data_IF_090165880195
#
_entry.id   IF_090165880195
#
_cell.length_a   1.000
_cell.length_b   1.000
_cell.length_c   1.000
_cell.angle_alpha   90.00
_cell.angle_beta   90.00
_cell.angle_gamma   90.00
#
_symmetry.space_group_name_H-M   'P 1'
#
loop_
_entity.id
_entity.type
_entity.pdbx_description
1 polymer ?
2 non-polymer ?
3 water ?
#
# COMPACT_ATOMS: atom_id res chain seq x y z
N UNK A 2 -10.29 -3.28 16.60
CA UNK A 2 -9.89 -2.23 15.66
C UNK A 2 -9.15 -2.85 14.48
N UNK A 3 -9.56 -2.48 13.26
CA UNK A 3 -8.90 -2.92 12.04
C UNK A 3 -8.70 -1.71 11.14
N UNK A 4 -7.64 -1.75 10.34
CA UNK A 4 -7.32 -0.59 9.51
C UNK A 4 -6.47 -0.97 8.31
N UNK A 5 -6.48 -0.08 7.31
CA UNK A 5 -5.49 -0.11 6.24
C UNK A 5 -4.78 1.23 6.24
N UNK A 6 -3.57 1.24 5.69
CA UNK A 6 -2.77 2.44 5.71
C UNK A 6 -1.76 2.49 4.59
N UNK A 8 1.57 5.31 3.69
CA UNK A 8 2.32 6.51 4.03
C UNK A 8 3.60 6.57 3.21
N UNK A 11 -1.97 -3.38 6.26
CA UNK A 11 -3.20 -3.44 7.06
C UNK A 11 -2.99 -4.07 8.41
N UNK B 2 -0.20 10.57 3.96
CA UNK B 2 -0.73 9.42 4.70
C UNK B 2 -2.22 9.30 4.46
N UNK B 3 -2.64 8.08 4.11
CA UNK B 3 -4.06 7.77 3.93
C UNK B 3 -4.38 6.47 4.65
N UNK B 4 -5.61 6.35 5.13
CA UNK B 4 -5.97 5.18 5.91
C UNK B 4 -7.48 4.94 5.90
N UNK B 5 -7.84 3.71 6.21
CA UNK B 5 -9.22 3.36 6.54
C UNK B 5 -9.22 2.73 7.91
N UNK B 6 -10.37 2.77 8.58
CA UNK B 6 -10.45 2.24 9.93
C UNK B 6 -11.85 1.78 10.27
N UNK B 8 -13.52 0.50 14.11
CA UNK B 8 -13.25 0.28 15.54
C UNK B 8 -14.55 0.12 16.30
N UNK B 11 -12.52 6.82 6.89
CA UNK B 11 -11.30 6.87 6.09
C UNK B 11 -10.76 8.27 6.06
N UNK C 2 -12.12 3.23 20.92
CA UNK C 2 -11.06 4.13 20.49
C UNK C 2 -11.64 5.30 19.70
N UNK C 3 -11.22 6.51 20.05
CA UNK C 3 -11.60 7.73 19.34
C UNK C 3 -10.36 8.56 19.06
N UNK C 4 -10.39 9.32 17.98
CA UNK C 4 -9.22 10.08 17.58
C UNK C 4 -9.57 11.27 16.70
N UNK C 5 -8.63 12.20 16.62
CA UNK C 5 -8.69 13.30 15.67
C UNK C 5 -7.38 13.30 14.91
N UNK C 6 -7.39 13.84 13.69
CA UNK C 6 -6.18 13.82 12.88
C UNK C 6 -6.18 14.92 11.83
N UNK C 8 -3.39 15.53 8.40
CA UNK C 8 -2.18 15.09 7.72
C UNK C 8 -2.05 15.76 6.36
N UNK C 11 -12.06 13.18 12.19
CA UNK C 11 -12.22 12.59 13.53
C UNK C 11 -12.92 11.26 13.44
N UNK D 2 1.90 14.89 10.11
CA UNK D 2 0.70 14.30 10.70
C UNK D 2 0.63 14.63 12.17
N UNK D 3 -0.53 15.11 12.61
CA UNK D 3 -0.80 15.42 14.01
C UNK D 3 -2.12 14.77 14.39
N UNK D 4 -2.23 14.31 15.62
CA UNK D 4 -3.40 13.55 16.04
C UNK D 4 -3.59 13.60 17.54
N UNK D 5 -4.82 13.31 17.96
CA UNK D 5 -5.13 13.06 19.35
C UNK D 5 -5.85 11.73 19.41
N UNK D 6 -5.80 11.08 20.56
CA UNK D 6 -6.40 9.76 20.71
C UNK D 6 -6.86 9.50 22.12
N UNK D 8 -8.19 5.73 23.95
CA UNK D 8 -8.46 4.31 23.75
C UNK D 8 -8.68 3.64 25.10
N UNK D 11 -1.68 12.72 22.65
CA UNK D 11 -1.59 13.41 21.38
C UNK D 11 -0.20 13.37 20.80
N UNK E 2 -5.87 -1.39 22.80
CA UNK E 2 -4.97 -0.99 21.72
C UNK E 2 -3.79 -0.19 22.27
N UNK E 3 -2.59 -0.61 21.89
CA UNK E 3 -1.36 0.07 22.26
C UNK E 3 -0.52 0.26 21.02
N UNK E 4 0.25 1.33 20.99
CA UNK E 4 1.02 1.66 19.79
C UNK E 4 2.20 2.57 20.10
N UNK E 5 3.16 2.59 19.18
CA UNK E 5 4.24 3.56 19.20
C UNK E 5 4.29 4.22 17.83
N UNK E 6 4.88 5.40 17.77
CA UNK E 6 4.90 6.15 16.53
C UNK E 6 6.05 7.14 16.47
N UNK E 8 6.87 10.42 13.54
CA UNK E 8 6.42 11.07 12.32
C UNK E 8 7.19 12.36 12.13
N UNK E 11 4.27 7.14 22.37
CA UNK E 11 3.67 5.84 22.61
C UNK E 11 2.36 5.97 23.29
N UNK F 2 6.34 8.51 8.31
CA UNK F 2 5.70 8.01 9.53
C UNK F 2 5.95 6.51 9.67
N UNK F 3 6.34 6.11 10.86
CA UNK F 3 6.50 4.71 11.20
C UNK F 3 5.81 4.45 12.52
N UNK F 4 5.27 3.24 12.68
CA UNK F 4 4.50 2.92 13.87
C UNK F 4 4.50 1.43 14.14
N UNK F 5 4.22 1.09 15.38
CA UNK F 5 4.01 -0.29 15.78
C UNK F 5 2.69 -0.33 16.52
N UNK F 6 2.03 -1.47 16.50
CA UNK F 6 0.73 -1.57 17.13
C UNK F 6 0.42 -2.96 17.63
N UNK F 8 -3.35 -4.68 19.07
CA UNK F 8 -4.77 -4.40 19.33
C UNK F 8 -5.51 -5.70 19.57
N UNK F 11 3.55 -3.71 12.45
CA UNK F 11 4.22 -2.43 12.31
C UNK F 11 4.17 -1.93 10.90
N UNK G 2 9.83 -14.32 -16.08
CA UNK G 2 8.74 -13.76 -15.31
C UNK G 2 7.40 -14.15 -15.93
N UNK G 3 6.48 -14.60 -15.08
CA UNK G 3 5.13 -14.94 -15.50
C UNK G 3 4.15 -14.34 -14.51
N UNK G 4 2.94 -14.04 -15.00
CA UNK G 4 1.96 -13.40 -14.13
C UNK G 4 0.54 -13.62 -14.62
N UNK G 5 -0.41 -13.44 -13.71
CA UNK G 5 -1.81 -13.25 -14.06
C UNK G 5 -2.22 -11.90 -13.49
N UNK G 6 -3.24 -11.30 -14.09
CA UNK G 6 -3.60 -9.91 -13.80
C UNK G 6 -5.10 -9.69 -14.02
N UNK G 8 -7.66 -6.09 -13.63
CA UNK G 8 -7.85 -4.71 -13.21
C UNK G 8 -9.12 -4.13 -13.80
N UNK G 11 -3.11 -13.11 -18.70
CA UNK G 11 -1.85 -13.64 -18.18
C UNK G 11 -0.70 -13.40 -19.11
N UNK H 2 -6.97 -3.67 -8.69
CA UNK H 2 -6.00 -4.49 -9.42
C UNK H 2 -5.54 -5.64 -8.54
N UNK H 3 -5.60 -6.85 -9.10
CA UNK H 3 -5.11 -8.05 -8.42
C UNK H 3 -4.23 -8.83 -9.37
N UNK H 4 -3.22 -9.49 -8.84
CA UNK H 4 -2.28 -10.20 -9.71
C UNK H 4 -1.56 -11.31 -8.97
N UNK H 5 -1.02 -12.25 -9.74
CA UNK H 5 -0.10 -13.26 -9.25
C UNK H 5 1.18 -13.14 -10.07
N UNK H 6 2.30 -13.56 -9.50
CA UNK H 6 3.57 -13.42 -10.19
C UNK H 6 4.56 -14.48 -9.77
N UNK H 8 8.85 -14.86 -10.63
CA UNK H 8 10.00 -14.25 -11.30
C UNK H 8 11.30 -14.90 -10.84
N UNK H 11 1.50 -12.98 -4.71
CA UNK H 11 0.23 -12.46 -5.20
C UNK H 11 -0.14 -11.19 -4.49
N UNK I 2 14.09 -9.46 -11.22
CA UNK I 2 13.13 -8.37 -11.09
C UNK I 2 12.59 -8.33 -9.66
N UNK I 3 12.63 -7.13 -9.07
CA UNK I 3 12.09 -6.89 -7.73
C UNK I 3 11.22 -5.67 -7.79
N UNK I 4 10.20 -5.63 -6.93
CA UNK I 4 9.26 -4.52 -6.96
C UNK I 4 8.55 -4.34 -5.63
N UNK I 5 8.00 -3.15 -5.45
CA UNK I 5 7.07 -2.87 -4.35
C UNK I 5 5.78 -2.31 -4.96
N UNK I 6 4.66 -2.46 -4.26
CA UNK I 6 3.39 -2.00 -4.80
C UNK I 6 2.38 -1.70 -3.71
N UNK I 8 -1.99 -0.85 -4.09
CA UNK I 8 -3.12 -0.60 -4.98
C UNK I 8 -4.42 -0.60 -4.18
N UNK I 11 5.53 -6.50 -1.59
CA UNK I 11 6.81 -6.45 -2.26
C UNK I 11 7.17 -7.80 -2.81
N UNK J 2 -2.86 2.86 -8.15
CA UNK J 2 -1.74 1.94 -8.00
C UNK J 2 -0.42 2.70 -8.09
N UNK J 3 0.46 2.46 -7.13
CA UNK J 3 1.80 3.01 -7.13
C UNK J 3 2.79 1.87 -6.91
N UNK J 4 3.94 1.97 -7.56
CA UNK J 4 4.91 0.88 -7.51
C UNK J 4 6.32 1.37 -7.74
N UNK J 5 7.28 0.58 -7.28
CA UNK J 5 8.68 0.78 -7.60
C UNK J 5 9.21 -0.53 -8.16
N UNK J 6 10.28 -0.45 -8.93
CA UNK J 6 10.82 -1.64 -9.57
C UNK J 6 12.29 -1.51 -9.86
N UNK J 8 14.84 -4.07 -12.37
CA UNK J 8 14.89 -5.26 -13.22
C UNK J 8 16.20 -5.30 -13.99
N UNK J 11 10.03 4.08 -10.81
CA UNK J 11 8.79 4.06 -10.05
C UNK J 11 7.65 4.68 -10.79
N UNK K 2 13.21 -7.58 -18.88
CA UNK K 2 11.81 -7.19 -18.86
C UNK K 2 11.69 -5.70 -19.13
N UNK K 3 10.83 -5.35 -20.09
CA UNK K 3 10.53 -3.96 -20.41
C UNK K 3 9.03 -3.80 -20.50
N UNK K 4 8.53 -2.61 -20.17
CA UNK K 4 7.10 -2.40 -20.10
C UNK K 4 6.73 -0.94 -20.21
N UNK K 5 5.48 -0.68 -20.60
CA UNK K 5 4.87 0.64 -20.49
C UNK K 5 3.64 0.50 -19.63
N UNK K 6 3.20 1.61 -19.03
CA UNK K 6 2.07 1.56 -18.12
C UNK K 6 1.37 2.91 -18.01
N UNK K 8 -1.87 4.38 -15.33
CA UNK K 8 -2.77 4.07 -14.22
C UNK K 8 -3.36 5.36 -13.68
N UNK K 11 7.30 4.26 -18.55
CA UNK K 11 7.89 3.01 -19.04
C UNK K 11 9.08 2.60 -18.22
N UNK L 2 -6.14 0.84 -15.37
CA UNK L 2 -4.74 0.53 -15.63
C UNK L 2 -4.58 -0.21 -16.96
N UNK L 3 -3.60 0.26 -17.76
CA UNK L 3 -3.25 -0.41 -19.00
C UNK L 3 -1.72 -0.51 -19.10
N UNK L 4 -1.25 -1.58 -19.75
CA UNK L 4 0.18 -1.80 -19.83
C UNK L 4 0.56 -2.62 -21.04
N UNK L 5 1.82 -2.54 -21.41
CA UNK L 5 2.42 -3.44 -22.38
C UNK L 5 3.66 -4.03 -21.75
N UNK L 6 4.07 -5.20 -22.22
CA UNK L 6 5.23 -5.86 -21.65
C UNK L 6 5.94 -6.75 -22.64
N UNK L 8 9.07 -9.72 -21.91
CA UNK L 8 9.94 -10.34 -20.93
C UNK L 8 10.58 -11.59 -21.52
N UNK L 11 -0.03 -7.31 -23.86
CA UNK L 11 -0.58 -6.11 -23.25
C UNK L 11 -1.84 -6.37 -22.48
#
# INVERSE_FOLDING_TARGET
XTYFTYXSXXKX
XTYFTYXSXXKX
XTYFTYXSXXKX
XTYFTYXSXXKX
XTYFTYXSXXKX
XTYFTYXSXXKX
XTYFTYXSXXKX
XTYFTYXSXXKX
XTYFTYXSXXKX
XTYFTYXSXXKX
XTYFTYXSXXKX
XTYFTYXSXXKX
#
